data_IF_653580168152
#
_entry.id   IF_653580168152
#
_cell.length_a   1.000
_cell.length_b   1.000
_cell.length_c   1.000
_cell.angle_alpha   90.00
_cell.angle_beta   90.00
_cell.angle_gamma   90.00
#
_symmetry.space_group_name_H-M   'P 1'
#
loop_
_entity.id
_entity.type
_entity.pdbx_description
1 polymer ?
#
# COMPACT_ATOMS: atom_id res chain seq x y z
N UNK A 1 -25.96 -5.04 70.59
CA UNK A 1 -25.83 -4.96 69.09
C UNK A 1 -25.58 -4.06 68.24
N UNK A 2 -24.71 -3.68 67.63
CA UNK A 2 -24.75 -2.47 66.62
C UNK A 2 -25.46 -2.49 65.48
N UNK A 3 -26.11 -1.56 65.02
CA UNK A 3 -26.52 -1.43 63.78
C UNK A 3 -26.26 -0.11 62.76
N UNK A 4 -25.26 0.19 62.33
CA UNK A 4 -24.82 1.70 61.83
C UNK A 4 -25.11 2.17 60.61
N UNK A 5 -25.71 3.68 60.65
CA UNK A 5 -25.84 4.43 59.73
C UNK A 5 -25.00 4.34 58.59
N UNK A 6 -25.10 4.25 57.62
CA UNK A 6 -24.14 4.63 56.19
C UNK A 6 -25.11 5.56 55.38
N UNK A 7 -24.80 7.01 55.39
CA UNK A 7 -24.73 7.66 54.36
C UNK A 7 -24.49 7.68 52.83
N UNK A 8 -25.34 7.38 52.22
CA UNK A 8 -25.07 7.42 50.83
C UNK A 8 -24.70 9.04 50.00
N UNK A 9 -23.46 9.24 49.62
CA UNK A 9 -23.18 10.85 49.24
C UNK A 9 -23.59 10.68 47.57
N UNK A 10 -24.41 11.29 47.11
CA UNK A 10 -25.05 11.71 45.79
C UNK A 10 -24.03 12.58 45.41
N UNK A 11 -23.25 12.04 44.13
CA UNK A 11 -22.38 12.59 42.99
C UNK A 11 -22.95 13.24 42.46
N UNK A 12 -23.85 14.77 42.49
CA UNK A 12 -23.74 15.32 41.19
C UNK A 12 -22.48 15.33 40.30
N UNK A 13 -22.24 14.38 39.05
CA UNK A 13 -21.52 15.27 37.95
C UNK A 13 -21.88 16.14 36.67
N UNK A 14 -21.66 17.46 37.03
CA UNK A 14 -21.88 18.45 36.11
C UNK A 14 -21.93 18.38 34.67
N UNK A 15 -22.92 18.23 33.63
CA UNK A 15 -22.07 18.70 32.27
C UNK A 15 -21.73 20.01 32.14
N UNK A 16 -20.68 20.04 31.19
CA UNK A 16 -20.06 21.46 31.18
C UNK A 16 -20.29 21.10 29.67
N UNK A 17 -21.21 21.99 28.61
CA UNK A 17 -21.21 21.94 27.44
C UNK A 17 -19.99 23.12 27.05
N UNK A 18 -19.23 22.49 26.10
CA UNK A 18 -18.69 23.62 25.51
C UNK A 18 -19.31 23.09 23.32
N UNK A 19 -19.98 24.36 23.16
CA UNK A 19 -20.09 24.33 21.73
C UNK A 19 -18.91 24.82 21.59
N UNK A 20 -18.45 24.28 19.98
CA UNK A 20 -17.78 24.83 19.47
C UNK A 20 -18.22 25.13 17.96
N UNK A 21 -19.39 25.84 17.41
CA UNK A 21 -20.13 26.01 16.17
C UNK A 21 -18.79 26.37 14.93
N UNK A 22 -18.58 25.63 14.11
CA UNK A 22 -18.35 25.69 13.29
C UNK A 22 -18.69 26.25 11.35
N UNK A 23 -19.21 26.99 11.20
CA UNK A 23 -19.81 27.49 10.12
C UNK A 23 -19.27 27.70 8.67
N UNK A 24 -19.07 26.83 7.95
CA UNK A 24 -18.13 26.56 6.55
C UNK A 24 -19.57 26.92 5.60
N UNK A 25 -19.54 28.30 5.17
CA UNK A 25 -20.72 28.58 4.06
C UNK A 25 -20.30 28.04 2.91
N UNK A 26 -21.40 27.79 2.56
CA UNK A 26 -21.46 26.86 1.01
C UNK A 26 -22.82 27.30 0.37
N UNK A 27 -23.02 27.77 -0.80
CA UNK A 27 -23.81 28.18 -1.68
C UNK A 27 -25.02 27.62 -1.26
N UNK A 28 -26.35 28.69 -1.58
CA UNK A 28 -27.96 28.38 -1.36
C UNK A 28 -27.78 28.01 -2.94
N UNK A 29 -28.69 26.77 -3.08
CA UNK A 29 -28.93 25.60 -3.73
C UNK A 29 -30.62 25.19 -3.76
N UNK A 30 -31.27 26.12 -3.47
CA UNK A 30 -33.25 25.63 -3.46
C UNK A 30 -33.59 24.48 -3.81
N UNK A 31 -33.96 22.98 -2.78
CA UNK A 31 -35.18 22.19 -3.09
C UNK A 31 -35.41 21.46 -2.07
N UNK A 32 -36.31 20.74 -1.95
CA UNK A 32 -37.88 21.00 -1.61
C UNK A 32 -37.99 20.98 -0.21
N UNK A 33 -38.72 21.66 0.81
CA UNK A 33 -39.00 21.70 2.10
C UNK A 33 -39.78 20.13 1.93
N UNK A 34 -39.64 19.76 2.96
CA UNK A 34 -40.31 18.66 3.54
C UNK A 34 -41.30 19.12 4.35
N UNK A 35 -42.73 18.61 3.56
CA UNK A 35 -44.00 19.16 3.92
C UNK A 35 -44.79 18.43 5.08
N UNK A 36 -44.75 19.78 5.84
CA UNK A 36 -46.28 19.25 6.94
C UNK A 36 -47.48 18.96 6.23
N UNK A 37 -48.16 18.26 7.52
CA UNK A 37 -49.74 18.22 6.65
C UNK A 37 -50.50 19.25 6.48
N UNK A 38 -50.77 19.39 4.93
CA UNK A 38 -51.91 19.19 4.82
C UNK A 38 -51.96 19.76 2.61
N UNK A 39 -53.05 18.89 1.87
CA UNK A 39 -52.91 18.51 1.08
C UNK A 39 -52.81 17.04 0.27
N UNK A 40 -53.94 16.24 -0.31
CA UNK A 40 -53.91 15.39 -1.71
C UNK A 40 -54.86 15.81 -2.31
N UNK A 41 -54.59 15.51 -3.58
CA UNK A 41 -54.07 14.40 -4.27
C UNK A 41 -52.60 14.30 -5.78
N UNK A 42 -52.58 12.88 -5.82
CA UNK A 42 -52.57 12.00 -7.13
C UNK A 42 -51.45 13.06 -8.23
N UNK A 43 -50.48 11.93 -9.08
CA UNK A 43 -50.67 10.40 -9.66
C UNK A 43 -49.38 9.97 -10.23
N UNK A 44 -49.34 8.79 -10.26
CA UNK A 44 -48.40 7.86 -11.17
C UNK A 44 -46.72 8.09 -11.54
N UNK A 45 -45.94 7.54 -11.63
CA UNK A 45 -45.71 6.24 -12.05
C UNK A 45 -44.26 5.33 -11.79
N UNK A 46 -44.36 4.45 -11.54
CA UNK A 46 -42.83 3.82 -11.08
C UNK A 46 -42.00 3.80 -11.76
N UNK A 47 -40.13 4.04 -11.68
CA UNK A 47 -39.46 3.61 -12.62
C UNK A 47 -38.37 2.92 -11.59
N UNK A 48 -37.63 1.65 -11.20
CA UNK A 48 -36.64 1.56 -10.86
C UNK A 48 -35.85 1.89 -9.49
N UNK A 49 -36.11 1.25 -8.34
CA UNK A 49 -34.94 1.57 -7.03
C UNK A 49 -33.88 0.75 -7.22
N UNK A 50 -32.75 1.85 -7.10
CA UNK A 50 -31.44 0.65 -6.60
C UNK A 50 -31.29 0.53 -5.31
N UNK A 51 -30.22 -0.71 -4.65
CA UNK A 51 -30.38 -0.66 -3.54
C UNK A 51 -30.29 0.09 -2.16
N UNK A 52 -31.19 0.04 -1.54
CA UNK A 52 -31.40 1.30 -0.13
C UNK A 52 -32.75 2.23 -0.49
N UNK A 53 -33.95 1.30 -0.69
CA UNK A 53 -35.16 1.68 -0.96
C UNK A 53 -35.08 3.20 0.13
N UNK A 54 -36.02 4.23 -0.30
CA UNK A 54 -36.58 5.61 0.29
C UNK A 54 -37.65 5.18 1.21
N UNK A 55 -37.61 5.59 2.38
CA UNK A 55 -38.66 5.10 2.75
C UNK A 55 -40.51 5.24 2.32
N UNK A 56 -41.24 4.32 2.50
CA UNK A 56 -42.44 4.79 2.25
C UNK A 56 -43.47 5.81 3.21
N UNK A 57 -42.75 7.13 3.04
CA UNK A 57 -43.31 8.25 3.59
C UNK A 57 -44.72 8.71 3.93
N UNK A 58 -45.52 7.78 2.98
CA UNK A 58 -47.14 7.50 3.05
C UNK A 58 -47.35 6.78 4.26
N UNK A 59 -46.78 5.82 4.62
CA UNK A 59 -46.86 4.68 5.84
C UNK A 59 -46.30 5.63 7.04
N UNK A 60 -45.57 5.93 7.31
CA UNK A 60 -44.81 6.75 8.39
C UNK A 60 -44.60 8.00 8.91
N UNK A 61 -45.04 8.59 9.71
CA UNK A 61 -44.72 9.69 10.31
C UNK A 61 -43.46 10.25 11.25
N UNK A 62 -42.98 10.65 11.03
CA UNK A 62 -41.71 11.36 12.00
C UNK A 62 -42.14 12.08 13.42
N UNK A 63 -41.96 11.17 14.63
CA UNK A 63 -42.31 11.52 15.84
C UNK A 63 -41.22 12.42 16.85
N UNK A 64 -39.79 12.21 16.37
CA UNK A 64 -39.24 13.05 17.02
C UNK A 64 -38.45 14.06 15.99
N UNK A 65 -37.61 15.02 16.44
CA UNK A 65 -36.63 15.50 15.71
C UNK A 65 -35.03 14.59 15.56
N UNK A 66 -34.53 14.77 14.09
CA UNK A 66 -32.82 13.66 14.26
C UNK A 66 -32.08 14.05 15.11
N UNK A 67 -31.86 12.88 15.20
CA UNK A 67 -30.68 12.45 16.61
C UNK A 67 -29.60 11.96 15.86
N UNK A 68 -28.27 12.72 16.06
CA UNK A 68 -27.10 12.24 15.39
C UNK A 68 -26.24 11.63 17.07
N UNK A 69 -25.66 10.62 17.15
CA UNK A 69 -25.45 9.81 17.36
C UNK A 69 -23.97 9.62 17.56
N UNK A 70 -22.52 10.15 17.85
CA UNK A 70 -21.09 10.23 17.93
C UNK A 70 -20.75 9.16 18.32
N UNK A 71 -19.86 8.08 18.05
CA UNK A 71 -18.39 7.62 18.81
C UNK A 71 -17.33 8.34 18.40
N UNK A 72 -16.43 8.97 19.68
CA UNK A 72 -15.05 9.03 18.88
C UNK A 72 -13.92 8.47 20.30
N UNK A 73 -13.02 7.53 19.71
CA UNK A 73 -12.07 7.03 20.59
C UNK A 73 -11.24 7.58 20.39
N UNK A 74 -10.30 8.02 21.33
CA UNK A 74 -8.78 8.75 21.78
C UNK A 74 -7.84 7.31 22.29
N UNK A 75 -7.11 7.97 21.38
CA UNK A 75 -5.41 7.23 21.65
C UNK A 75 -4.82 7.97 22.38
N UNK A 76 -4.29 7.82 23.40
CA UNK A 76 -4.13 8.56 24.72
C UNK A 76 -2.60 8.10 25.57
N UNK A 77 -1.16 8.77 26.03
CA UNK A 77 -0.83 7.59 26.71
C UNK A 77 -1.21 7.82 28.28
N UNK A 78 -0.43 7.54 29.32
CA UNK A 78 -0.77 7.70 30.73
C UNK A 78 -0.97 9.24 31.35
N UNK A 79 -0.72 10.23 30.63
CA UNK A 79 -0.79 10.97 31.08
C UNK A 79 -1.47 12.07 30.08
N UNK A 80 -2.68 11.56 29.50
CA UNK A 80 -3.62 12.23 28.66
C UNK A 80 -3.56 12.60 27.35
N UNK A 81 -1.72 12.62 27.23
CA UNK A 81 -1.41 13.50 25.76
C UNK A 81 -1.69 11.98 24.36
N UNK A 82 -2.06 12.26 23.26
CA UNK A 82 -2.56 11.97 22.29
C UNK A 82 -1.40 11.31 21.54
N UNK A 83 -1.27 10.01 21.24
CA UNK A 83 -0.61 9.22 20.55
C UNK A 83 -0.37 8.54 19.25
N UNK A 84 -2.19 8.61 18.66
CA UNK A 84 -2.24 8.40 17.40
C UNK A 84 -3.73 9.18 16.52
N UNK A 85 -3.40 9.72 15.86
CA UNK A 85 -5.23 10.58 15.18
C UNK A 85 -6.48 9.78 15.90
N UNK A 86 -7.35 10.61 16.61
CA UNK A 86 -8.81 10.20 16.74
C UNK A 86 -9.52 9.40 16.15
N UNK A 87 -10.71 8.57 16.24
CA UNK A 87 -11.69 7.87 15.15
C UNK A 87 -12.76 8.38 15.81
N UNK A 88 -13.65 8.90 14.78
CA UNK A 88 -14.79 9.89 15.25
C UNK A 88 -15.56 9.28 14.37
N UNK A 89 -17.11 8.55 14.13
CA UNK A 89 -18.06 7.88 13.72
C UNK A 89 -19.50 8.53 14.34
N UNK A 90 -20.13 9.24 13.44
CA UNK A 90 -21.26 9.14 13.66
C UNK A 90 -22.64 8.97 12.71
N UNK A 91 -23.72 9.01 13.58
CA UNK A 91 -24.95 8.21 12.29
C UNK A 91 -26.09 9.09 12.87
N UNK A 92 -27.12 9.57 12.17
CA UNK A 92 -27.89 10.42 12.50
C UNK A 92 -29.48 9.48 11.85
N UNK A 93 -30.29 9.54 12.62
CA UNK A 93 -31.40 9.35 12.20
C UNK A 93 -32.91 9.56 12.89
N UNK A 94 -34.20 9.25 12.87
CA UNK A 94 -35.22 10.20 13.21
C UNK A 94 -36.05 8.55 14.08
N UNK A 95 -37.00 8.87 14.71
CA UNK A 95 -38.09 7.68 15.12
C UNK A 95 -39.29 8.13 14.58
N UNK A 96 -39.93 7.36 14.00
CA UNK A 96 -41.19 6.99 13.23
C UNK A 96 -42.16 6.30 13.41
N UNK A 97 -43.39 6.75 13.44
CA UNK A 97 -44.40 5.81 13.95
C UNK A 97 -45.74 5.57 12.98
N UNK A 98 -45.96 4.61 12.82
CA UNK A 98 -47.37 3.60 12.07
C UNK A 98 -48.59 3.77 12.81
N UNK A 99 -49.51 3.76 11.84
CA UNK A 99 -50.62 3.39 12.19
C UNK A 99 -51.31 2.37 11.67
N UNK A 100 -51.63 0.93 12.45
CA UNK A 100 -52.39 -0.20 12.03
C UNK A 100 -53.55 -0.55 12.56
N UNK A 101 -54.42 0.36 12.61
CA UNK A 101 -55.89 0.37 13.19
C UNK A 101 -55.32 1.25 14.57
N UNK A 102 -55.92 0.24 16.00
CA UNK A 102 -55.65 0.61 17.00
C UNK A 102 -53.88 0.10 17.18
N UNK A 103 -53.34 -0.72 16.56
CA UNK A 103 -52.08 -0.40 16.97
C UNK A 103 -51.00 0.53 16.40
N UNK A 104 -49.80 1.06 16.96
CA UNK A 104 -48.90 2.03 17.04
C UNK A 104 -47.38 1.15 16.74
N UNK A 105 -46.63 1.08 15.78
CA UNK A 105 -45.31 0.30 15.38
C UNK A 105 -44.60 2.01 15.70
N UNK A 106 -43.65 1.67 16.40
CA UNK A 106 -42.44 3.00 16.20
C UNK A 106 -41.26 1.86 15.87
N UNK A 107 -40.47 2.97 14.52
CA UNK A 107 -39.18 2.48 14.36
C UNK A 107 -38.71 3.66 13.84
N UNK A 108 -36.78 3.28 14.55
CA UNK A 108 -35.73 4.46 14.38
C UNK A 108 -35.76 3.77 12.55
N UNK A 109 -35.21 5.03 11.72
CA UNK A 109 -34.44 5.22 10.25
C UNK A 109 -33.70 6.13 9.84
N UNK A 110 -32.49 5.53 9.89
CA UNK A 110 -31.41 6.40 9.09
C UNK A 110 -31.62 7.00 8.42
N UNK A 111 -31.21 8.86 8.48
CA UNK A 111 -31.13 9.84 7.79
C UNK A 111 -30.09 9.84 7.09
N UNK A 112 -29.93 9.73 5.85
CA UNK A 112 -28.98 9.37 5.13
C UNK A 112 -28.67 10.52 3.60
N UNK A 113 -28.14 11.70 3.92
CA UNK A 113 -28.41 12.66 2.67
C UNK A 113 -29.58 13.79 3.10
N UNK A 114 -30.35 13.57 3.94
CA UNK A 114 -31.77 14.56 4.08
C UNK A 114 -32.54 13.32 4.23
N UNK A 115 -33.04 12.26 3.38
CA UNK A 115 -33.66 10.85 3.28
C UNK A 115 -33.72 9.87 4.30
N UNK A 116 -34.72 9.16 4.65
CA UNK A 116 -34.99 8.26 5.80
C UNK A 116 -34.95 7.08 4.80
N UNK A 117 -34.24 5.75 5.33
CA UNK A 117 -33.18 5.00 4.86
C UNK A 117 -34.13 3.78 5.81
N UNK A 118 -34.41 2.61 5.58
CA UNK A 118 -34.65 1.42 6.21
C UNK A 118 -33.08 0.49 6.33
N UNK A 119 -32.46 1.37 6.48
CA UNK A 119 -31.12 0.62 6.97
C UNK A 119 -30.58 0.90 8.42
N UNK A 120 -30.00 0.61 8.75
CA UNK A 120 -29.56 0.76 10.70
C UNK A 120 -27.75 0.47 10.23
N UNK A 121 -27.34 1.72 10.42
CA UNK A 121 -26.20 2.38 10.83
C UNK A 121 -25.00 1.10 11.43
N UNK A 122 -24.06 0.86 11.74
CA UNK A 122 -23.32 0.43 12.97
C UNK A 122 -22.52 0.96 12.98
N UNK A 123 -21.41 1.42 13.97
CA UNK A 123 -20.60 1.36 14.07
C UNK A 123 -19.57 0.78 14.02
N UNK A 124 -18.30 0.92 12.90
CA UNK A 124 -17.78 -0.51 12.68
C UNK A 124 -17.02 -0.76 13.70
N UNK A 125 -15.95 -2.14 13.52
CA UNK A 125 -15.22 -2.07 14.29
C UNK A 125 -13.70 -1.59 14.28
N UNK A 126 -13.04 -0.71 15.38
CA UNK A 126 -11.94 -0.33 15.02
C UNK A 126 -10.83 -1.08 16.01
N UNK A 127 -9.70 -1.16 15.21
CA UNK A 127 -8.47 -1.78 15.56
C UNK A 127 -7.55 -0.47 15.98
N UNK A 128 -7.25 -0.83 17.40
CA UNK A 128 -5.71 0.09 18.12
C UNK A 128 -4.58 0.25 17.48
N UNK A 129 -4.23 1.44 16.90
CA UNK A 129 -2.75 1.17 16.07
C UNK A 129 -1.82 0.63 16.86
N UNK A 130 -1.10 0.55 16.40
CA UNK A 130 0.55 0.37 16.95
C UNK A 130 1.07 1.17 17.01
N UNK A 131 1.91 1.75 18.33
CA UNK A 131 3.04 2.79 18.40
C UNK A 131 3.74 2.85 18.73
N UNK A 132 5.47 3.11 18.30
CA UNK A 132 6.89 3.09 18.33
C UNK A 132 6.47 3.79 19.68
N UNK A 133 7.65 2.72 20.66
CA UNK A 133 7.69 3.27 22.09
C UNK A 133 6.29 2.91 22.73
N UNK A 134 5.53 2.14 22.20
CA UNK A 134 4.23 2.22 23.43
C UNK A 134 3.50 0.92 23.11
N UNK A 135 2.71 0.40 24.46
CA UNK A 135 2.05 -0.54 24.35
C UNK A 135 0.78 -0.64 24.66
N UNK A 136 0.07 -1.12 24.43
CA UNK A 136 -1.63 -0.95 25.10
C UNK A 136 -1.96 -1.21 26.65
N UNK A 137 -2.40 -0.41 27.52
CA UNK A 137 -2.56 -0.90 28.69
C UNK A 137 -3.26 -2.18 28.94
N UNK A 138 -4.46 -2.07 28.54
CA UNK A 138 -5.51 -3.29 28.55
C UNK A 138 -5.78 -3.52 26.98
N UNK A 139 -5.50 -5.08 26.65
CA UNK A 139 -5.59 -5.39 25.53
C UNK A 139 -7.23 -5.70 25.19
N UNK A 140 -8.29 -5.37 26.73
CA UNK A 140 -9.87 -5.32 25.91
C UNK A 140 -9.90 -3.78 24.58
N UNK A 141 -9.06 -2.94 24.88
CA UNK A 141 -9.15 -1.92 23.50
C UNK A 141 -7.83 -2.45 22.22
N UNK A 142 -7.88 -3.59 21.85
CA UNK A 142 -6.71 -4.22 21.07
C UNK A 142 -7.95 -3.76 19.92
N UNK A 143 -8.92 -4.45 20.04
CA UNK A 143 -9.92 -4.63 18.94
C UNK A 143 -11.39 -4.23 19.72
N UNK A 144 -11.65 -2.42 19.33
CA UNK A 144 -13.33 -2.17 19.65
C UNK A 144 -14.04 -2.68 18.82
N UNK A 145 -15.08 -3.67 19.02
CA UNK A 145 -16.07 -3.92 18.28
C UNK A 145 -17.05 -3.21 17.60
N UNK A 146 -17.58 -3.76 16.44
CA UNK A 146 -18.55 -3.52 15.97
C UNK A 146 -19.56 -3.14 17.05
N UNK A 147 -20.31 -1.65 16.93
CA UNK A 147 -21.52 -1.70 17.67
C UNK A 147 -22.74 -0.94 17.29
N UNK A 148 -23.82 -1.88 17.20
CA UNK A 148 -24.96 -1.29 16.68
C UNK A 148 -25.31 0.11 17.14
N UNK A 149 -26.29 0.84 16.64
CA UNK A 149 -27.03 2.24 16.84
C UNK A 149 -28.63 1.82 17.09
N UNK A 150 -28.86 2.66 18.32
CA UNK A 150 -30.46 2.64 18.83
C UNK A 150 -30.78 3.76 19.42
N UNK A 151 -32.23 4.45 18.51
CA UNK A 151 -32.85 6.19 18.87
C UNK A 151 -33.60 5.30 20.23
N UNK A 152 -33.88 4.33 20.62
CA UNK A 152 -34.84 3.89 21.40
C UNK A 152 -34.61 4.26 23.00
N UNK A 153 -33.12 4.60 23.19
CA UNK A 153 -32.46 4.74 24.54
C UNK A 153 -31.88 3.25 25.08
N UNK A 154 -32.71 1.97 24.28
CA UNK A 154 -31.54 0.86 24.86
C UNK A 154 -30.32 0.66 24.69
N UNK A 155 -29.39 0.37 25.56
CA UNK A 155 -27.97 0.45 25.41
C UNK A 155 -27.62 -1.06 26.61
N UNK A 156 -27.11 -2.16 25.85
CA UNK A 156 -26.89 -3.56 26.37
C UNK A 156 -25.38 -3.78 26.52
N UNK A 157 -24.84 -3.55 27.33
CA UNK A 157 -23.36 -4.21 27.64
C UNK A 157 -22.91 -5.49 27.61
N UNK A 158 -22.08 -5.91 26.41
CA UNK A 158 -21.44 -7.22 26.06
C UNK A 158 -20.57 -7.66 27.49
N UNK A 159 -20.91 -8.53 28.45
CA UNK A 159 -20.61 -9.09 29.70
C UNK A 159 -18.75 -9.38 29.46
N UNK A 160 -18.39 -9.64 28.00
CA UNK A 160 -17.03 -10.49 27.42
C UNK A 160 -16.48 -9.48 27.50
N UNK A 161 -16.73 -8.63 26.32
CA UNK A 161 -15.95 -7.54 25.92
C UNK A 161 -15.82 -6.31 26.78
N UNK A 162 -16.83 -5.59 27.53
CA UNK A 162 -17.10 -4.66 28.77
C UNK A 162 -17.71 -3.33 27.32
N UNK A 163 -18.16 -3.63 26.26
CA UNK A 163 -18.22 -2.25 25.07
C UNK A 163 -19.92 -2.68 25.12
N UNK A 164 -20.85 -1.57 24.65
CA UNK A 164 -22.28 -1.61 24.50
C UNK A 164 -22.45 -2.16 22.81
N UNK A 165 -23.18 -3.06 23.13
CA UNK A 165 -23.26 -3.79 21.55
C UNK A 165 -24.40 -2.98 20.71
N UNK A 166 -25.03 -1.87 21.22
CA UNK A 166 -25.65 -0.87 20.77
C UNK A 166 -25.53 0.46 21.29
N UNK A 167 -25.26 1.80 20.49
CA UNK A 167 -25.21 3.26 20.89
C UNK A 167 -26.71 4.08 21.14
N UNK A 168 -26.81 4.67 21.73
CA UNK A 168 -28.14 5.40 22.09
C UNK A 168 -28.12 6.59 22.58
N UNK A 169 -26.46 7.12 22.65
CA UNK A 169 -25.84 8.52 23.08
C UNK A 169 -24.51 7.97 22.39
N UNK A 170 -24.04 9.28 22.39
CA UNK A 170 -22.79 9.48 22.64
C UNK A 170 -21.55 8.60 23.49
N UNK A 171 -20.45 7.94 22.56
CA UNK A 171 -20.13 7.15 23.23
C UNK A 171 -18.16 8.35 23.25
N UNK A 172 -17.74 8.01 24.39
CA UNK A 172 -16.19 8.25 24.55
C UNK A 172 -15.40 7.42 25.16
N UNK A 173 -14.58 6.68 24.27
CA UNK A 173 -13.84 5.63 24.46
C UNK A 173 -12.36 5.78 24.59
N UNK A 174 -11.73 5.71 25.94
CA UNK A 174 -10.12 6.57 25.92
C UNK A 174 -8.99 5.28 26.02
N UNK A 175 -8.62 4.92 25.12
CA UNK A 175 -7.55 3.65 24.94
C UNK A 175 -6.13 4.39 24.85
N UNK A 176 -5.86 4.06 26.11
CA UNK A 176 -4.96 4.47 27.00
C UNK A 176 -3.79 3.20 26.16
N UNK A 177 -2.32 4.05 26.22
CA UNK A 177 -0.91 3.20 25.87
C UNK A 177 0.24 3.66 27.22
N UNK A 178 0.99 2.89 27.22
CA UNK A 178 2.11 3.06 28.34
C UNK A 178 3.41 2.76 28.01
N UNK A 179 4.42 3.64 27.71
CA UNK A 179 5.11 3.66 27.43
C UNK A 179 6.20 1.88 27.63
N UNK A 180 6.59 1.97 26.75
CA UNK A 180 7.06 0.01 26.52
C UNK A 180 8.45 0.51 26.42
N UNK A 181 9.66 0.58 27.51
CA UNK A 181 10.82 1.13 27.74
C UNK A 181 11.58 -0.75 27.46
N UNK A 182 10.75 -1.71 26.89
CA UNK A 182 11.65 -2.73 26.16
C UNK A 182 11.53 -2.54 24.73
N UNK A 183 10.30 -1.78 24.11
CA UNK A 183 10.47 -1.57 22.77
C UNK A 183 10.99 -0.64 21.91
N UNK A 184 12.37 -0.41 22.35
CA UNK A 184 13.38 0.36 21.42
C UNK A 184 13.74 0.44 19.98
N UNK A 185 13.29 -0.90 19.69
CA UNK A 185 13.95 -1.24 18.38
C UNK A 185 13.27 -1.86 17.72
N UNK A 186 12.88 -1.72 16.69
CA UNK A 186 12.32 -2.75 15.76
C UNK A 186 13.22 -4.18 15.10
N UNK A 187 12.48 -4.89 15.23
CA UNK A 187 13.67 -6.56 14.99
C UNK A 187 13.80 -6.15 13.57
N UNK A 188 15.69 -6.01 13.64
CA UNK A 188 15.52 -5.94 12.29
C UNK A 188 16.01 -4.58 11.36
N UNK A 189 15.51 -3.07 11.98
CA UNK A 189 15.40 -2.16 11.92
C UNK A 189 16.98 -1.93 11.74
N UNK A 190 17.10 -0.92 10.16
CA UNK A 190 18.19 0.19 10.20
C UNK A 190 18.54 1.41 10.53
N UNK A 191 18.51 1.93 11.61
CA UNK A 191 18.40 3.43 11.87
C UNK A 191 19.03 3.95 10.44
N UNK A 192 17.85 5.30 10.56
CA UNK A 192 18.11 6.77 9.79
C UNK A 192 18.21 7.69 10.21
N UNK A 193 19.29 8.81 10.53
CA UNK A 193 19.82 9.94 10.81
C UNK A 193 18.88 10.51 11.00
N UNK A 194 17.90 11.76 12.03
CA UNK A 194 16.86 12.35 12.44
C UNK A 194 15.61 11.65 12.02
N UNK A 195 15.39 10.57 12.17
CA UNK A 195 14.13 9.62 11.72
C UNK A 195 13.93 8.68 12.75
N UNK A 196 12.82 8.41 13.09
CA UNK A 196 12.31 7.17 14.13
C UNK A 196 11.59 6.16 12.94
N UNK A 197 11.98 5.24 13.13
CA UNK A 197 11.64 3.84 11.97
C UNK A 197 9.87 3.53 12.87
N UNK A 198 9.00 3.75 12.20
CA UNK A 198 7.67 3.12 12.58
C UNK A 198 7.53 1.36 12.04
N UNK A 199 7.98 1.31 11.16
CA UNK A 199 7.69 -0.37 10.93
C UNK A 199 8.86 -0.72 9.96
N UNK A 200 9.26 -2.02 10.07
CA UNK A 200 9.80 -2.64 8.52
C UNK A 200 9.09 -3.87 7.92
N UNK A 201 9.37 -3.81 6.79
CA UNK A 201 8.75 -4.21 5.86
C UNK A 201 9.69 -4.93 4.91
N UNK A 202 9.11 -6.28 4.03
CA UNK A 202 10.20 -6.77 3.21
C UNK A 202 8.61 -7.16 1.63
N UNK A 203 9.14 -6.69 0.98
CA UNK A 203 8.71 -7.28 -0.46
C UNK A 203 9.15 -7.91 -1.61
N UNK A 204 9.15 -8.95 -2.29
CA UNK A 204 9.42 -10.05 -2.98
C UNK A 204 8.86 -10.12 -3.65
N UNK A 205 9.92 -10.08 -5.66
CA UNK A 205 9.05 -10.38 -6.88
C UNK A 205 9.91 -11.45 -7.22
N UNK A 206 9.17 -12.88 -7.77
CA UNK A 206 9.62 -14.12 -8.38
C UNK A 206 8.93 -14.13 -9.60
N UNK A 207 9.76 -14.00 -10.33
CA UNK A 207 9.75 -14.86 -11.98
C UNK A 207 10.00 -15.74 -12.28
N UNK A 208 9.46 -16.70 -12.63
CA UNK A 208 9.16 -18.33 -12.64
C UNK A 208 9.07 -18.82 -14.38
N UNK A 209 10.00 -19.55 -14.63
CA UNK A 209 9.86 -19.78 -16.21
C UNK A 209 9.46 -21.14 -16.26
N UNK A 210 8.40 -21.77 -16.81
CA UNK A 210 7.31 -22.40 -16.87
C UNK A 210 7.16 -23.19 -18.34
N UNK A 211 6.79 -24.55 -18.52
CA UNK A 211 6.16 -24.95 -19.94
C UNK A 211 4.39 -24.69 -19.17
N UNK A 212 3.67 -24.71 -20.57
CA UNK A 212 2.41 -24.45 -20.59
C UNK A 212 1.67 -25.80 -19.31
N UNK A 213 2.15 -27.06 -18.73
CA UNK A 213 2.02 -27.72 -17.87
C UNK A 213 2.27 -27.38 -16.60
N UNK A 214 2.97 -26.69 -16.58
CA UNK A 214 3.46 -25.61 -14.81
C UNK A 214 4.79 -26.51 -14.85
N UNK A 215 5.72 -27.12 -15.98
CA UNK A 215 6.88 -27.95 -15.79
C UNK A 215 7.80 -26.62 -15.18
N UNK A 216 8.77 -26.16 -14.69
CA UNK A 216 9.87 -25.46 -14.28
C UNK A 216 11.02 -25.50 -15.51
N UNK A 217 11.49 -24.85 -16.45
CA UNK A 217 11.99 -24.83 -17.32
C UNK A 217 13.54 -24.35 -17.13
N UNK A 218 13.55 -23.05 -15.89
CA UNK A 218 14.56 -22.43 -15.68
C UNK A 218 14.65 -21.72 -13.62
N UNK A 219 15.61 -22.07 -13.41
CA UNK A 219 15.60 -21.26 -12.43
C UNK A 219 15.09 -19.68 -11.84
N UNK A 220 14.40 -19.45 -11.24
CA UNK A 220 13.41 -18.18 -11.29
C UNK A 220 14.49 -17.24 -10.59
N UNK A 221 14.11 -15.86 -10.93
CA UNK A 221 14.31 -14.73 -11.00
C UNK A 221 13.82 -13.87 -9.45
N UNK A 222 14.79 -13.49 -8.15
CA UNK A 222 13.98 -13.42 -7.40
C UNK A 222 14.47 -12.21 -6.89
N UNK A 223 13.71 -10.81 -7.21
CA UNK A 223 14.05 -9.49 -6.21
C UNK A 223 13.41 -9.55 -4.55
N UNK A 224 14.16 -8.72 -3.96
CA UNK A 224 13.64 -8.85 -2.44
C UNK A 224 14.17 -7.25 -1.93
N UNK A 225 13.09 -6.84 -1.50
CA UNK A 225 13.18 -5.26 -1.17
C UNK A 225 12.86 -5.20 0.49
N UNK A 226 14.12 -5.11 1.12
CA UNK A 226 13.86 -4.85 2.84
C UNK A 226 13.16 -3.07 3.07
N UNK A 227 12.35 -2.45 3.61
CA UNK A 227 12.16 -1.09 3.41
C UNK A 227 11.44 -0.72 4.66
N UNK A 228 11.34 0.11 5.21
CA UNK A 228 10.97 0.72 6.53
C UNK A 228 10.58 2.09 6.11
N UNK A 229 9.43 2.33 6.87
CA UNK A 229 8.26 3.32 6.97
C UNK A 229 9.07 4.42 8.25
N UNK A 230 8.88 5.35 7.92
CA UNK A 230 9.88 6.76 8.92
C UNK A 230 8.88 7.52 8.83
N UNK A 231 9.29 8.78 10.40
CA UNK A 231 8.89 10.09 10.19
C UNK A 231 9.83 10.50 10.89
N UNK A 232 9.93 11.89 11.03
CA UNK A 232 10.91 12.86 11.58
C UNK A 232 10.92 12.26 13.20
N UNK A 233 11.61 12.36 13.84
CA UNK A 233 12.19 12.32 15.14
C UNK A 233 11.61 13.36 16.04
N UNK A 234 11.96 14.52 15.02
CA UNK A 234 10.84 15.86 15.71
C UNK A 234 9.61 15.76 16.03
N UNK A 235 9.08 14.98 15.45
CA UNK A 235 7.47 14.97 15.22
C UNK A 235 6.89 14.25 16.92
N UNK A 236 5.85 14.89 17.18
CA UNK A 236 5.25 13.93 18.18
C UNK A 236 4.58 12.41 17.56
N UNK A 237 4.56 11.51 19.13
CA UNK A 237 3.94 10.57 18.46
C UNK A 237 2.58 10.30 17.61
N UNK A 238 1.67 11.35 17.71
CA UNK A 238 0.45 11.12 16.92
C UNK A 238 1.08 11.96 15.55
N UNK A 239 1.60 12.73 15.42
CA UNK A 239 1.76 13.17 14.01
C UNK A 239 3.04 12.14 13.54
N UNK A 240 3.89 11.65 14.16
CA UNK A 240 4.59 10.27 13.18
C UNK A 240 3.64 9.27 12.81
N UNK A 241 2.40 9.13 13.20
CA UNK A 241 1.22 8.33 13.07
C UNK A 241 0.45 9.04 11.75
N UNK A 242 0.45 9.91 11.51
CA UNK A 242 -0.51 10.59 9.98
C UNK A 242 0.59 10.34 8.38
N UNK A 243 0.32 9.46 8.00
CA UNK A 243 0.68 9.49 6.88
C UNK A 243 1.18 10.34 5.79
N UNK A 244 0.45 11.51 6.18
CA UNK A 244 1.07 12.80 5.19
C UNK A 244 3.37 13.07 5.62
N UNK A 245 3.11 12.60 6.98
CA UNK A 245 4.49 12.97 7.05
C UNK A 245 5.21 11.62 7.58
N UNK A 246 4.57 10.41 6.75
CA UNK A 246 5.44 9.39 6.65
C UNK A 246 6.38 9.36 5.28
N UNK A 247 7.58 8.89 5.59
CA UNK A 247 8.35 8.51 4.46
C UNK A 247 8.71 6.97 4.06
N UNK A 248 9.37 6.81 2.73
CA UNK A 248 9.97 5.02 2.62
C UNK A 248 11.17 5.37 2.97
N UNK A 249 12.16 4.56 3.95
CA UNK A 249 13.47 4.05 3.50
C UNK A 249 13.63 2.85 3.32
N UNK A 250 14.50 2.73 2.19
CA UNK A 250 14.68 1.43 1.41
C UNK A 250 16.50 0.92 1.83
N UNK A 251 15.79 0.09 2.60
CA UNK A 251 17.03 -0.66 3.16
C UNK A 251 18.09 -1.52 2.31
N UNK A 252 19.21 -0.76 1.96
CA UNK A 252 20.45 -1.37 0.96
C UNK A 252 21.39 -2.04 1.91
N UNK A 253 21.22 -3.24 1.59
CA UNK A 253 21.85 -4.98 2.03
C UNK A 253 23.50 -5.05 1.58
N UNK A 254 24.85 -4.87 1.97
CA UNK A 254 25.82 -5.17 1.55
C UNK A 254 26.34 -6.86 1.41
N UNK A 255 26.85 -7.59 0.92
CA UNK A 255 26.95 -9.25 1.49
C UNK A 255 27.94 -9.30 0.50
N UNK A 256 29.10 -10.09 1.31
CA UNK A 256 30.53 -10.45 0.79
C UNK A 256 30.50 -11.78 -0.45
N UNK A 257 31.21 -12.40 -0.85
CA UNK A 257 31.01 -13.86 -1.50
C UNK A 257 30.46 -15.00 -1.19
N UNK A 258 30.79 -15.09 -0.26
CA UNK A 258 29.54 -15.93 0.28
C UNK A 258 28.07 -16.01 0.63
N UNK A 259 27.53 -14.91 0.42
CA UNK A 259 26.77 -14.41 0.33
C UNK A 259 25.84 -13.91 1.86
N UNK A 260 26.95 -13.73 2.49
CA UNK A 260 26.56 -13.20 4.25
C UNK A 260 26.10 -11.96 4.47
N UNK A 261 25.53 -10.85 4.96
CA UNK A 261 25.42 -10.04 5.11
C UNK A 261 26.94 -8.90 5.61
N UNK A 262 27.59 -8.31 4.93
CA UNK A 262 28.40 -7.61 5.92
C UNK A 262 28.15 -5.86 6.16
N UNK A 263 27.04 -5.73 5.87
CA UNK A 263 26.70 -4.27 5.90
C UNK A 263 25.47 -3.83 5.23
N UNK A 264 24.73 -2.76 6.74
CA UNK A 264 23.19 -2.60 5.76
C UNK A 264 23.34 -0.56 5.99
N UNK A 265 22.33 -0.20 5.08
CA UNK A 265 22.33 0.93 5.11
C UNK A 265 20.92 1.62 4.72
N UNK A 266 20.16 2.13 5.51
CA UNK A 266 19.06 3.01 4.60
C UNK A 266 19.07 4.31 4.85
N UNK A 267 17.88 4.43 3.50
CA UNK A 267 17.58 5.66 2.25
C UNK A 267 17.24 5.83 1.98
N UNK A 268 16.03 7.36 2.29
CA UNK A 268 15.05 7.58 2.13
C UNK A 268 14.72 7.78 0.59
N UNK A 269 14.17 7.42 0.08
CA UNK A 269 13.76 7.78 -1.32
C UNK A 269 12.67 8.91 -1.11
N UNK A 270 12.39 9.66 -1.99
CA UNK A 270 12.08 11.03 -2.50
C UNK A 270 10.58 10.84 -3.06
N UNK A 271 11.05 9.28 -3.59
CA UNK A 271 9.27 9.20 -4.23
C UNK A 271 9.30 7.66 -3.25
N UNK A 272 7.58 7.25 -3.05
CA UNK A 272 7.13 5.89 -2.44
C UNK A 272 7.48 4.58 -3.29
N UNK A 273 7.98 4.99 -4.45
CA UNK A 273 8.32 3.96 -5.09
C UNK A 273 9.64 3.49 -5.46
N UNK A 274 9.82 2.08 -5.39
CA UNK A 274 11.66 1.28 -5.77
C UNK A 274 11.32 0.81 -7.37
N UNK A 275 11.97 1.00 -8.39
CA UNK A 275 12.21 0.60 -9.12
C UNK A 275 13.11 -0.72 -9.41
N UNK A 276 12.38 -1.52 -9.82
CA UNK A 276 12.71 -2.96 -9.92
C UNK A 276 13.69 -2.97 -10.83
N UNK A 277 14.38 -4.18 -10.92
CA UNK A 277 15.28 -4.53 -12.05
C UNK A 277 14.98 -4.95 -13.38
N UNK A 278 15.18 -4.41 -14.58
CA UNK A 278 14.58 -5.02 -15.86
C UNK A 278 15.17 -6.74 -16.10
N UNK A 279 14.46 -7.67 -16.43
CA UNK A 279 14.50 -9.30 -16.43
C UNK A 279 14.80 -9.48 -17.78
N UNK A 280 15.60 -10.05 -18.07
CA UNK A 280 15.44 -10.16 -19.74
C UNK A 280 14.90 -12.07 -19.57
N UNK A 281 14.11 -12.55 -20.18
CA UNK A 281 13.76 -13.86 -19.99
C UNK A 281 14.57 -14.67 -20.79
N UNK A 282 14.78 -16.37 -20.30
CA UNK A 282 16.15 -16.92 -20.72
C UNK A 282 15.59 -17.11 -22.18
N UNK A 283 16.70 -18.10 -22.52
CA UNK A 283 16.14 -18.46 -24.44
C UNK A 283 16.38 -19.99 -24.02
N UNK A 284 15.20 -20.82 -24.11
CA UNK A 284 15.01 -22.30 -23.65
C UNK A 284 15.14 -22.83 -25.20
N UNK A 285 16.04 -23.53 -25.30
CA UNK A 285 16.05 -24.66 -26.73
C UNK A 285 14.63 -25.19 -27.05
N UNK A 286 14.48 -25.17 -28.10
CA UNK A 286 13.02 -25.74 -28.63
C UNK A 286 11.48 -25.20 -28.09
N UNK A 287 11.59 -24.15 -27.54
CA UNK A 287 10.85 -23.16 -26.83
C UNK A 287 10.48 -21.88 -27.01
N UNK A 288 9.73 -21.59 -27.04
CA UNK A 288 9.08 -19.86 -27.37
C UNK A 288 8.80 -19.60 -26.57
N UNK A 289 8.77 -18.23 -25.83
CA UNK A 289 7.44 -17.49 -25.00
C UNK A 289 5.78 -17.78 -25.32
N UNK A 290 5.03 -17.84 -24.66
CA UNK A 290 3.94 -18.21 -25.17
C UNK A 290 3.14 -15.99 -25.24
N UNK A 291 3.66 -15.36 -24.35
CA UNK A 291 3.68 -13.94 -24.28
C UNK A 291 5.00 -13.67 -25.00
N UNK A 292 4.86 -12.53 -26.06
CA UNK A 292 6.34 -12.32 -26.54
C UNK A 292 6.44 -11.62 -26.06
N UNK A 293 5.44 -10.50 -25.43
CA UNK A 293 6.10 -9.10 -24.45
C UNK A 293 6.80 -9.47 -23.24
N UNK A 294 7.15 -10.71 -22.86
CA UNK A 294 7.33 -11.54 -21.61
C UNK A 294 8.85 -11.78 -22.08
N UNK A 295 9.64 -11.36 -23.17
CA UNK A 295 10.88 -11.12 -23.40
C UNK A 295 11.91 -10.73 -22.81
N UNK A 296 11.46 -9.32 -22.39
CA UNK A 296 12.43 -8.12 -21.37
C UNK A 296 10.71 -7.56 -20.55
N UNK A 297 10.49 -7.95 -18.82
CA UNK A 297 9.95 -7.98 -18.01
C UNK A 297 10.73 -6.55 -16.87
N UNK A 298 10.21 -5.01 -17.64
CA UNK A 298 10.96 -3.99 -17.22
C UNK A 298 9.56 -2.99 -17.19
N UNK A 299 10.22 -2.00 -16.41
CA UNK A 299 8.83 -0.92 -15.74
C UNK A 299 8.05 -0.88 -14.65
N UNK A 300 8.32 -2.19 -14.21
CA UNK A 300 7.82 -2.25 -13.11
C UNK A 300 8.43 -1.74 -11.73
N UNK A 301 7.79 -1.54 -10.49
CA UNK A 301 8.03 -0.95 -9.60
C UNK A 301 7.61 -1.47 -8.38
N UNK A 302 7.82 -1.61 -7.04
CA UNK A 302 8.04 -1.41 -5.97
C UNK A 302 6.72 -0.48 -5.52
N UNK A 303 5.37 -0.65 -4.87
CA UNK A 303 4.83 0.63 -4.59
C UNK A 303 4.88 0.33 -2.77
N UNK A 304 5.59 1.20 -1.85
CA UNK A 304 6.44 0.99 -0.76
C UNK A 304 5.61 1.63 0.44
N UNK A 305 4.53 2.68 0.18
CA UNK A 305 3.78 3.58 0.78
C UNK A 305 2.20 3.07 1.24
N UNK A 306 1.46 3.02 2.24
CA UNK A 306 0.40 2.95 2.12
C UNK A 306 -0.69 4.08 1.66
N UNK A 307 0.16 5.26 0.85
CA UNK A 307 -0.72 6.16 0.21
C UNK A 307 -1.20 5.89 -1.00
N UNK A 308 -2.68 6.15 -1.62
CA UNK A 308 -2.97 6.34 -2.91
C UNK A 308 -2.12 6.48 -3.86
N UNK A 309 -1.97 5.50 -5.01
CA UNK A 309 -1.60 6.15 -6.36
C UNK A 309 -2.35 5.70 -7.07
N UNK A 310 -1.78 5.71 -8.22
CA UNK A 310 -2.91 5.18 -9.58
C UNK A 310 -2.14 4.00 -10.06
N UNK A 311 -3.16 3.58 -10.30
CA UNK A 311 -2.97 1.87 -11.32
C UNK A 311 -2.67 2.12 -12.86
N UNK A 312 -1.65 1.55 -13.14
CA UNK A 312 -1.23 1.91 -14.24
C UNK A 312 -1.03 0.34 -14.81
N UNK A 313 -1.75 -0.60 -16.03
CA UNK A 313 -1.11 -1.40 -16.65
C UNK A 313 -0.18 -1.21 -17.45
N UNK A 314 1.05 -1.72 -17.59
CA UNK A 314 2.02 -1.61 -18.88
C UNK A 314 1.99 -2.06 -19.96
N UNK A 315 2.29 -2.25 -21.02
CA UNK A 315 2.46 -2.88 -22.11
C UNK A 315 2.30 -4.55 -22.34
N UNK A 316 3.15 -5.07 -21.00
CA UNK A 316 3.31 -6.86 -21.43
C UNK A 316 1.98 -7.33 -20.36
N UNK A 317 1.07 -6.32 -19.76
CA UNK A 317 -0.28 -6.69 -19.65
C UNK A 317 -0.10 -6.67 -18.10
N UNK A 318 0.76 -6.95 -16.91
CA UNK A 318 1.26 -6.94 -15.91
C UNK A 318 1.01 -5.21 -15.32
N UNK A 319 0.50 -4.91 -13.72
CA UNK A 319 0.84 -3.85 -13.41
C UNK A 319 2.30 -3.51 -12.92
N UNK A 320 1.91 -1.83 -13.51
CA UNK A 320 3.57 -0.84 -12.94
C UNK A 320 3.58 -1.12 -11.53
N UNK A 321 3.03 -0.96 -10.61
CA UNK A 321 2.89 -1.20 -9.11
C UNK A 321 2.59 -2.23 -8.93
N UNK A 322 3.45 -3.03 -7.94
CA UNK A 322 3.01 -3.96 -7.35
C UNK A 322 3.24 -3.45 -5.99
N UNK A 323 2.11 -4.10 -5.04
CA UNK A 323 2.40 -3.57 -3.57
C UNK A 323 1.95 -4.52 -2.56
N UNK A 324 2.01 -5.78 -2.96
CA UNK A 324 2.67 -7.09 -2.58
C UNK A 324 3.44 -8.02 -3.06
N UNK A 325 3.68 -9.07 -2.28
CA UNK A 325 4.62 -10.42 -3.01
C UNK A 325 3.91 -10.56 -4.28
N UNK A 326 4.58 -10.50 -5.44
CA UNK A 326 4.37 -10.96 -6.45
C UNK A 326 5.04 -11.62 -7.60
N UNK A 327 4.14 -13.48 -7.73
CA UNK A 327 4.58 -14.62 -8.64
C UNK A 327 3.81 -14.16 -10.37
N UNK A 328 5.40 -13.60 -10.98
CA UNK A 328 5.12 -13.39 -12.51
C UNK A 328 5.48 -15.10 -12.95
N UNK A 329 4.57 -15.56 -13.42
CA UNK A 329 4.94 -17.03 -14.44
C UNK A 329 4.93 -16.35 -15.74
N UNK A 330 6.23 -16.29 -16.04
CA UNK A 330 6.62 -16.39 -18.11
C UNK A 330 6.74 -18.29 -18.34
N UNK A 331 5.56 -18.14 -19.22
CA UNK A 331 5.19 -19.55 -19.85
C UNK A 331 5.67 -19.35 -21.50
N UNK A 332 6.23 -20.92 -21.64
CA UNK A 332 6.86 -21.06 -22.75
C UNK A 332 6.21 -21.96 -23.03
N UNK A 333 5.90 -22.23 -24.66
CA UNK A 333 5.45 -23.07 -25.66
C UNK A 333 6.35 -23.49 -26.72
N UNK A 334 6.16 -25.09 -26.82
CA UNK A 334 7.07 -25.90 -28.08
C UNK A 334 7.16 -25.07 -29.70
N UNK A 335 8.20 -25.26 -30.07
CA UNK A 335 8.04 -24.21 -31.31
C UNK A 335 7.75 -24.61 -32.17
N UNK A 336 6.93 -24.33 -33.03
CA UNK A 336 6.38 -25.23 -34.26
C UNK A 336 7.17 -25.20 -35.65
N UNK A 337 7.15 -25.92 -36.70
CA UNK A 337 8.45 -26.07 -37.60
C UNK A 337 8.60 -24.43 -38.27
N UNK A 338 7.10 -24.24 -38.35
CA UNK A 338 7.20 -22.54 -38.93
C UNK A 338 8.05 -21.71 -38.37
N UNK A 339 7.72 -22.00 -37.02
CA UNK A 339 8.83 -20.90 -36.26
C UNK A 339 10.02 -21.12 -36.24
N UNK A 340 10.47 -22.28 -36.35
CA UNK A 340 11.94 -22.89 -36.46
C UNK A 340 12.46 -21.94 -38.06
N UNK A 341 11.78 -22.41 -39.13
CA UNK A 341 12.06 -21.59 -40.44
C UNK A 341 12.23 -20.47 -39.99
N UNK A 342 11.39 -19.32 -39.93
CA UNK A 342 11.06 -18.17 -39.19
C UNK A 342 12.80 -17.80 -38.89
N UNK A 343 12.70 -18.93 -37.37
CA UNK A 343 14.09 -18.19 -36.46
C UNK A 343 15.52 -18.44 -37.57
N UNK A 344 15.89 -19.62 -38.35
CA UNK A 344 16.61 -20.12 -39.39
C UNK A 344 16.81 -18.59 -39.91
N UNK A 345 15.29 -18.28 -41.32
CA UNK A 345 15.46 -16.95 -42.08
C UNK A 345 15.86 -15.67 -41.35
N UNK A 346 15.52 -15.50 -40.10
CA UNK A 346 16.28 -14.22 -39.19
C UNK A 346 17.44 -14.20 -38.99
N UNK A 347 17.83 -15.43 -38.74
CA UNK A 347 19.26 -15.48 -38.69
C UNK A 347 20.38 -15.14 -39.28
N UNK A 348 19.65 -16.35 -40.75
CA UNK A 348 20.55 -15.92 -41.94
C UNK A 348 20.74 -14.48 -42.33
N UNK A 349 19.49 -13.31 -42.44
CA UNK A 349 19.46 -12.29 -42.43
C UNK A 349 19.98 -11.11 -41.81
N UNK A 350 20.85 -11.60 -40.44
CA UNK A 350 21.72 -11.04 -39.37
C UNK A 350 22.72 -11.05 -39.39
N UNK A 351 23.17 -12.23 -40.25
CA UNK A 351 24.91 -12.55 -40.90
C UNK A 351 24.79 -12.31 -41.33
N UNK A 352 23.72 -12.26 -42.97
CA UNK A 352 24.12 -10.91 -43.97
C UNK A 352 24.56 -9.62 -43.76
N UNK A 353 23.80 -9.20 -42.52
CA UNK A 353 23.97 -7.82 -42.22
C UNK A 353 24.81 -7.44 -41.66
N UNK A 354 25.48 -8.34 -40.96
CA UNK A 354 26.79 -8.28 -40.29
C UNK A 354 28.38 -8.53 -41.31
N UNK A 355 27.68 -9.23 -41.86
CA UNK A 355 28.94 -9.65 -43.45
C UNK A 355 28.95 -8.25 -44.16
N UNK A 356 28.13 -7.49 -44.60
CA UNK A 356 27.66 -5.86 -45.26
C UNK A 356 28.29 -5.62 -44.67
N UNK A 357 28.25 -5.26 -43.30
CA UNK A 357 29.27 -4.25 -42.35
C UNK A 357 30.48 -4.37 -41.86
N UNK A 358 30.66 -5.56 -42.36
CA UNK A 358 32.26 -6.07 -42.42
C UNK A 358 32.92 -6.03 -44.07
N UNK A 359 32.20 -5.41 -44.71
CA UNK A 359 32.78 -5.26 -46.54
C UNK A 359 32.45 -3.99 -46.52
N UNK A 360 31.92 -2.97 -45.87
CA UNK A 360 32.32 -1.87 -45.83
C UNK A 360 33.17 -1.12 -45.12
N UNK A 361 33.88 -1.56 -44.41
CA UNK A 361 35.34 -1.45 -43.66
C UNK A 361 36.04 -1.51 -44.41
N UNK A 362 36.49 -2.26 -45.58
CA UNK A 362 37.33 -2.88 -46.56
C UNK A 362 36.86 -1.65 -47.74
N UNK A 363 36.48 -1.04 -47.69
CA UNK A 363 36.28 -0.58 -49.13
C UNK A 363 36.49 0.57 -49.09
N UNK A 364 37.13 1.77 -48.12
CA UNK A 364 37.60 2.76 -48.05
C UNK A 364 38.80 2.70 -47.73
N UNK A 365 40.29 2.13 -48.31
CA UNK A 365 41.50 2.65 -48.83
C UNK A 365 42.07 1.92 -49.67
N UNK A 366 41.25 2.54 -51.36
CA UNK A 366 41.95 2.96 -52.31
C UNK A 366 41.87 3.77 -53.09
N UNK A 367 42.01 4.76 -53.28
CA UNK A 367 42.03 5.55 -54.60
C UNK A 367 42.47 7.48 -53.68
N UNK A 368 43.99 7.75 -54.21
CA UNK A 368 44.37 9.23 -54.27
C UNK A 368 46.32 8.53 -54.38
N UNK A 369 46.46 8.51 -55.56
CA UNK A 369 47.84 8.16 -56.49
C UNK A 369 48.61 9.43 -56.10
N UNK A 370 50.15 9.09 -56.42
CA UNK A 370 51.40 9.99 -56.24
C UNK A 370 52.11 11.14 -56.21
N UNK A 371 52.61 11.23 -55.24
CA UNK A 371 53.83 12.71 -55.54
C UNK A 371 55.21 11.58 -54.86
N UNK A 372 56.22 11.75 -55.35
CA UNK A 372 57.28 10.88 -55.14
C UNK A 372 58.16 11.81 -53.73
N UNK A 373 58.77 10.78 -53.41
CA UNK A 373 60.41 10.24 -53.61
C UNK A 373 60.54 9.64 -52.83
N UNK A 374 61.80 9.21 -53.42
CA UNK A 374 63.37 8.73 -52.52
C UNK A 374 63.81 9.15 -50.83
N UNK A 375 64.44 7.79 -50.58
CA UNK A 375 65.08 6.87 -50.45
C UNK A 375 66.02 6.28 -48.90
N UNK A 376 66.19 4.88 -49.64
CA UNK A 376 66.94 4.66 -48.50
C UNK A 376 67.11 3.99 -47.03
N UNK A 377 66.97 2.76 -47.23
CA UNK A 377 67.66 1.26 -46.87
C UNK A 377 68.43 1.59 -45.46
N UNK A 378 68.60 0.51 -44.51
CA UNK A 378 68.22 -1.26 -44.76
C UNK A 378 68.60 -1.80 -43.40
N UNK A 379 67.73 -2.73 -43.64
CA UNK A 379 68.74 -4.12 -42.61
C UNK A 379 69.45 -3.74 -41.36
N UNK A 380 69.39 -4.62 -39.76
CA UNK A 380 68.46 -6.12 -40.22
C UNK A 380 69.42 -6.64 -38.43
N UNK A 381 69.14 -7.55 -37.72
CA UNK A 381 69.13 -8.52 -36.76
C UNK A 381 69.21 -8.22 -35.66
N UNK A 382 68.72 -9.28 -34.50
CA UNK A 382 69.00 -10.02 -33.51
C UNK A 382 70.06 -9.65 -32.58
N UNK A 383 70.09 -9.71 -31.47
CA UNK A 383 70.88 -10.87 -30.46
C UNK A 383 70.54 -10.26 -29.43
N UNK A 384 69.96 -11.00 -28.49
CA UNK A 384 70.25 -11.53 -26.78
C UNK A 384 71.06 -10.46 -25.94
N UNK A 385 70.25 -11.11 -24.52
CA UNK A 385 70.44 -10.92 -23.39
C UNK A 385 71.23 -9.95 -22.92
N UNK A 386 71.79 -10.08 -21.05
CA UNK A 386 71.22 -10.18 -20.02
C UNK A 386 71.32 -8.79 -19.35
N UNK A 387 71.20 -9.15 -17.54
CA UNK A 387 71.84 -8.41 -16.50
C UNK A 387 70.76 -7.25 -16.32
N UNK A 388 69.88 -6.90 -15.01
CA UNK A 388 70.03 -7.43 -13.84
C UNK A 388 70.98 -6.09 -13.04
N UNK A 389 69.77 -5.78 -11.93
CA UNK A 389 70.13 -5.18 -10.87
C UNK A 389 69.15 -4.29 -10.27
N UNK A 390 69.11 -4.96 -8.85
CA UNK A 390 67.89 -3.92 -8.00
C UNK A 390 68.72 -2.93 -7.51
N UNK A 391 68.06 -1.78 -6.92
CA UNK A 391 68.08 -1.12 -5.56
C UNK A 391 67.15 -0.25 -5.06
N UNK A 392 67.11 -0.14 -3.62
CA UNK A 392 66.34 0.06 -3.08
C UNK A 392 66.65 1.53 -2.34
N UNK A 393 65.80 2.35 -1.58
CA UNK A 393 66.01 3.22 -0.58
C UNK A 393 64.71 4.27 -0.80
N UNK A 394 63.92 4.99 0.17
CA UNK A 394 63.54 5.07 1.94
C UNK A 394 63.74 6.37 1.66
N UNK A 395 62.88 7.33 2.17
CA UNK A 395 62.04 8.32 3.36
C UNK A 395 62.25 9.30 2.61
N UNK A 396 61.10 10.12 3.35
CA UNK A 396 60.53 10.12 4.63
C UNK A 396 59.91 11.72 4.60
N UNK A 397 58.42 11.86 5.13
CA UNK A 397 58.31 12.63 6.48
C UNK A 397 57.71 14.10 6.10
N UNK A 398 56.74 14.02 7.20
CA UNK A 398 56.59 15.73 7.26
C UNK A 398 54.91 16.11 6.67
N UNK A 399 53.49 15.73 8.13
CA UNK A 399 53.10 16.18 9.01
C UNK A 399 52.11 17.52 8.67
N UNK A 400 51.39 17.63 9.03
CA UNK A 400 50.35 17.93 9.76
C UNK A 400 49.74 19.39 9.57
N UNK A 401 49.14 20.08 9.94
CA UNK A 401 47.83 21.22 11.04
C UNK A 401 46.89 21.02 11.05
N UNK A 402 45.80 21.27 12.00
CA UNK A 402 44.39 21.39 12.09
C UNK A 402 43.91 22.65 12.14
N UNK A 403 42.72 22.90 11.92
CA UNK A 403 42.13 24.43 11.99
C UNK A 403 40.58 24.31 12.21
N UNK A 404 40.17 25.03 13.39
CA UNK A 404 38.31 24.72 13.52
C UNK A 404 38.19 25.91 13.77
N UNK A 405 36.22 25.97 13.33
CA UNK A 405 35.00 26.64 13.78
C UNK A 405 34.18 27.65 13.24
N UNK A 406 33.40 27.95 12.65
CA UNK A 406 32.01 28.58 13.50
C UNK A 406 31.20 28.90 11.80
N UNK A 407 30.03 28.75 12.24
CA UNK A 407 28.94 28.96 12.86
C UNK A 407 28.02 30.28 12.48
N UNK A 408 27.05 29.65 11.75
CA UNK A 408 26.31 30.31 10.89
C UNK A 408 24.30 29.87 10.41
N UNK A 409 23.59 29.99 11.00
CA UNK A 409 22.20 29.89 11.32
C UNK A 409 21.26 30.35 10.20
N UNK A 410 20.79 29.57 9.20
CA UNK A 410 19.94 30.10 8.34
C UNK A 410 18.51 29.26 8.04
N UNK A 411 17.44 30.05 8.41
CA UNK A 411 15.84 29.74 8.47
C UNK A 411 15.45 28.57 7.27
N UNK A 412 14.40 27.63 8.40
CA UNK A 412 13.87 27.30 7.32
C UNK A 412 12.06 27.68 7.09
N UNK A 413 12.61 28.08 5.56
CA UNK A 413 11.48 28.62 4.93
C UNK A 413 10.40 27.37 4.28
N UNK A 414 9.32 27.55 5.07
CA UNK A 414 8.18 26.65 4.16
C UNK A 414 7.61 27.13 2.77
N UNK A 415 7.03 25.91 1.80
CA UNK A 415 6.94 26.13 0.86
C UNK A 415 7.79 25.63 -0.08
N UNK A 416 7.23 24.04 -1.46
CA UNK A 416 6.28 24.26 -1.83
C UNK A 416 6.05 22.90 -2.95
N UNK A 417 4.92 22.80 -3.30
CA UNK A 417 5.35 21.66 -4.89
C UNK A 417 5.76 21.77 -5.58
N UNK A 418 7.09 20.24 -5.75
CA UNK A 418 7.47 19.87 -6.78
C UNK A 418 7.17 18.23 -6.84
N UNK A 419 6.20 18.55 -7.96
CA UNK A 419 5.65 17.02 -8.30
C UNK A 419 6.80 16.37 -9.11
N UNK A 420 7.86 15.51 -8.23
CA UNK A 420 8.39 14.54 -8.87
C UNK A 420 7.48 13.29 -9.63
N UNK A 421 7.03 13.94 -10.85
CA UNK A 421 5.79 12.95 -12.00
C UNK A 421 6.82 11.37 -11.98
N UNK A 422 6.62 10.92 -10.85
CA UNK A 422 6.51 9.54 -11.53
C UNK A 422 6.87 9.03 -13.24
N UNK A 423 7.25 8.18 -13.28
CA UNK A 423 7.40 7.95 -15.20
C UNK A 423 6.53 6.98 -15.37
N UNK A 424 5.52 8.06 -15.79
CA UNK A 424 4.18 7.05 -16.20
C UNK A 424 4.80 6.76 -17.65
N UNK A 425 4.71 5.47 -17.93
CA UNK A 425 5.10 4.95 -19.27
C UNK A 425 4.05 4.50 -19.96
N UNK A 426 3.07 4.32 -19.29
CA UNK A 426 1.82 3.53 -19.86
C UNK A 426 0.20 4.26 -20.33
N UNK A 427 0.41 5.51 -20.47
CA UNK A 427 -0.85 6.27 -20.87
C UNK A 427 -0.86 6.41 -22.79
N UNK A 428 -1.50 5.56 -23.53
CA UNK A 428 -2.11 5.43 -24.26
C UNK A 428 -3.55 5.77 -23.51
N UNK A 429 -3.93 6.85 -24.77
CA UNK A 429 -5.58 7.45 -24.41
C UNK A 429 -6.67 6.21 -24.60
N UNK A 430 -7.19 5.96 -23.62
CA UNK A 430 -8.45 4.87 -24.04
C UNK A 430 -9.81 5.67 -23.33
N UNK A 431 -10.71 6.12 -23.96
CA UNK A 431 -11.50 6.94 -23.98
C UNK A 431 -13.03 5.81 -22.80
N UNK A 432 -13.52 6.43 -21.97
CA UNK A 432 -14.36 6.25 -20.79
C UNK A 432 -15.50 5.30 -21.53
N UNK A 433 -15.62 4.08 -21.34
CA UNK A 433 -16.67 3.56 -21.10
C UNK A 433 -17.05 2.14 -20.06
N UNK A 434 -17.66 2.18 -19.26
CA UNK A 434 -18.65 1.64 -18.12
C UNK A 434 -18.72 -0.11 -18.77
N UNK A 435 -18.04 -0.78 -17.80
CA UNK A 435 -18.45 -2.13 -16.85
C UNK A 435 -19.07 -3.27 -18.43
N UNK A 436 -18.23 -3.77 -18.14
CA UNK A 436 -18.64 -5.72 -18.85
C UNK A 436 -17.38 -6.41 -18.22
N UNK A 437 -18.40 -7.57 -17.51
CA UNK A 437 -18.02 -8.80 -16.68
C UNK A 437 -16.80 -9.73 -17.62
N UNK A 438 -16.03 -9.97 -17.00
CA UNK A 438 -14.82 -11.19 -17.26
C UNK A 438 -14.92 -11.89 -16.15
N UNK A 439 -15.12 -12.93 -15.91
CA UNK A 439 -15.00 -14.32 -15.49
C UNK A 439 -13.89 -14.69 -15.44
N UNK A 440 -13.03 -15.29 -14.17
CA UNK A 440 -11.77 -16.13 -14.56
C UNK A 440 -12.05 -17.30 -13.34
N UNK A 441 -12.15 -18.67 -13.20
CA UNK A 441 -11.89 -19.50 -13.15
C UNK A 441 -10.57 -19.94 -12.44
N UNK A 442 -11.12 -20.20 -10.66
CA UNK A 442 -10.37 -20.78 -10.05
C UNK A 442 -10.88 -22.64 -10.11
N UNK A 443 -10.42 -23.42 -10.89
CA UNK A 443 -11.02 -24.50 -10.74
C UNK A 443 -9.75 -25.33 -10.11
N UNK A 444 -9.72 -26.19 -9.05
CA UNK A 444 -9.13 -27.82 -8.86
C UNK A 444 -7.53 -27.37 -8.22
N UNK A 445 -6.67 -28.04 -7.75
CA UNK A 445 -6.92 -29.62 -6.54
C UNK A 445 -6.40 -29.53 -5.42
N UNK A 446 -6.23 -29.73 -4.32
CA UNK A 446 -6.44 -30.60 -3.36
C UNK A 446 -6.57 -32.15 -3.72
N UNK A 447 -6.15 -33.42 -4.01
CA UNK A 447 -6.08 -34.90 -3.85
C UNK A 447 -5.14 -34.99 -3.07
N UNK A 448 -5.02 -35.89 -2.03
CA UNK A 448 -4.63 -37.07 -1.67
C UNK A 448 -4.50 -37.20 0.17
N UNK A 449 -5.01 -37.92 0.86
CA UNK A 449 -5.73 -39.23 0.35
C UNK A 449 -6.35 -40.22 1.55
N UNK A 450 -6.94 -40.96 1.86
CA UNK A 450 -7.35 -41.29 3.33
C UNK A 450 -8.00 -42.95 2.50
N UNK A 451 -7.39 -43.96 2.36
CA UNK A 451 -7.69 -45.47 2.06
C UNK A 451 -8.57 -46.31 3.25
N UNK A 452 -9.34 -47.23 2.69
CA UNK A 452 -9.76 -47.86 3.71
C UNK A 452 -11.27 -47.86 4.57
N UNK A 453 -12.39 -48.01 3.90
CA UNK A 453 -13.16 -49.45 4.62
C UNK A 453 -14.18 -49.75 3.67
N UNK A 454 -14.24 -50.36 3.35
CA UNK A 454 -15.26 -51.04 2.65
C UNK A 454 -15.69 -52.55 3.54
N UNK A 455 -17.32 -52.49 3.31
CA UNK A 455 -17.47 -53.59 4.13
C UNK A 455 -17.74 -54.70 5.12
N UNK A 456 -18.38 -55.14 5.80
CA UNK A 456 -19.73 -55.71 5.77
C UNK A 456 -20.77 -55.97 7.10
N UNK A 457 -21.97 -56.28 6.15
CA UNK A 457 -22.97 -56.87 6.84
C UNK A 457 -23.33 -56.83 8.41
N UNK A 458 -24.81 -57.05 8.60
CA UNK A 458 -25.90 -58.51 9.77
C UNK A 458 -26.94 -57.53 10.80
N UNK A 459 -27.37 -57.40 10.68
CA UNK A 459 -28.58 -57.33 11.45
C UNK A 459 -28.80 -55.62 12.24
#
# INVERSE_FOLDING_TARGET
MKLNQKRKKVLVRSTAALGALLVCGGAVTSSPLVMHADETPSTHTEAVAPTGSALDNTKWTAVDKAKTITRTIHYIDEDGKPVAPDVVESHTGEVFESKNGDTTVKRAFAIVNGVATNVQPKFAQVVSPSVRGYKLKSTQYATIPEQGWSLDGTQVKDDKTGFYTNLSQDEVINVVYEKDGTATELKDEVPVAGYTVLSVKTMTRTIQYQDENGKELHSPEIETVKYETVASDKLTPKEQQDSKNQQVAVVNITRDADGNITGQSAQILNTPAYKLKDVVSPKINGMKLQNSKFKVLSGQYMWLSDKPYVHATLDNGLDQYMVNDEIVTVIYVPQTKKDKKKAAEKNAKATEKKAKQTKDAKGTAAAAGSAASDSNDGTGSASDADAGSASSDKGGSGSSDSGDFDGGSGSVGSGSDSGSTLPQTGNKKASSSLLGAGVVFLLSSLTMAWDGIKKRLVK
#
